data_IF_234830448183
#
_entry.id   IF_234830448183
#
_cell.length_a   1.000
_cell.length_b   1.000
_cell.length_c   1.000
_cell.angle_alpha   90.00
_cell.angle_beta   90.00
_cell.angle_gamma   90.00
#
_symmetry.space_group_name_H-M   'P 1'
#
loop_
_entity.id
_entity.type
_entity.pdbx_description
1 polymer ?
#
# COMPACT_ATOMS: atom_id res chain seq x y z
N UNK A 1 -10.44 -28.25 -5.57
CA UNK A 1 -11.79 -28.11 -5.55
C UNK A 1 -12.28 -28.70 -6.70
N UNK A 2 -13.48 -29.21 -6.87
CA UNK A 2 -13.98 -30.31 -7.88
C UNK A 2 -14.81 -29.39 -8.15
N UNK A 3 -15.63 -29.24 -9.39
CA UNK A 3 -16.39 -28.87 -10.06
C UNK A 3 -17.43 -29.92 -11.22
N UNK A 4 -18.47 -30.25 -11.21
CA UNK A 4 -18.68 -31.43 -11.91
C UNK A 4 -19.66 -30.04 -13.27
N UNK A 5 -19.28 -30.23 -14.60
CA UNK A 5 -19.91 -29.80 -15.48
C UNK A 5 -20.45 -31.13 -16.21
N UNK A 6 -22.39 -30.32 -16.18
CA UNK A 6 -22.85 -31.26 -16.93
C UNK A 6 -23.45 -30.76 -18.25
N UNK A 7 -22.95 -31.33 -19.48
CA UNK A 7 -23.31 -30.73 -20.55
C UNK A 7 -24.18 -30.84 -21.45
N UNK A 8 -24.83 -30.66 -22.28
CA UNK A 8 -25.91 -31.02 -23.64
C UNK A 8 -25.08 -31.26 -25.03
N UNK A 9 -24.04 -29.99 -24.89
CA UNK A 9 -23.03 -30.56 -25.69
C UNK A 9 -21.60 -30.23 -25.66
N UNK A 10 -20.28 -29.91 -26.15
CA UNK A 10 -19.41 -30.07 -26.26
C UNK A 10 -19.06 -28.12 -25.73
N UNK A 11 -17.85 -28.61 -24.58
CA UNK A 11 -17.97 -26.94 -23.93
C UNK A 11 -16.41 -26.84 -23.77
N UNK A 12 -15.85 -25.79 -23.36
CA UNK A 12 -14.74 -24.88 -23.45
C UNK A 12 -14.71 -24.20 -21.91
N UNK A 13 -13.26 -23.91 -21.41
CA UNK A 13 -13.02 -22.55 -20.82
C UNK A 13 -12.48 -21.44 -21.73
N UNK A 14 -12.98 -20.58 -21.63
CA UNK A 14 -12.23 -19.49 -22.72
C UNK A 14 -10.94 -19.37 -21.75
N UNK A 15 -9.88 -19.52 -23.00
CA UNK A 15 -8.31 -19.29 -22.26
C UNK A 15 -7.76 -17.69 -23.08
N UNK A 16 -7.86 -16.85 -22.06
CA UNK A 16 -7.42 -15.72 -22.06
C UNK A 16 -5.68 -15.18 -21.44
N UNK A 17 -5.88 -14.05 -21.13
CA UNK A 17 -4.25 -13.47 -20.85
C UNK A 17 -3.91 -13.58 -19.73
N UNK A 18 -5.20 -14.14 -18.76
CA UNK A 18 -5.33 -14.30 -17.28
C UNK A 18 -5.16 -15.84 -16.86
N UNK A 19 -5.52 -16.81 -18.09
CA UNK A 19 -5.62 -18.03 -17.77
C UNK A 19 -5.85 -19.30 -19.27
N UNK A 20 -5.45 -20.67 -18.96
CA UNK A 20 -4.66 -20.90 -17.80
C UNK A 20 -3.35 -20.34 -17.14
N UNK A 21 -2.79 -19.63 -18.56
CA UNK A 21 -1.54 -18.71 -18.46
C UNK A 21 -1.35 -17.28 -18.11
N UNK A 22 -1.08 -17.05 -17.67
CA UNK A 22 -0.80 -15.74 -17.60
C UNK A 22 0.32 -15.31 -18.45
N UNK A 23 0.00 -14.40 -19.73
CA UNK A 23 0.69 -13.42 -20.46
C UNK A 23 1.07 -12.26 -20.35
N UNK A 24 2.01 -11.90 -20.76
CA UNK A 24 3.46 -10.82 -20.70
C UNK A 24 3.27 -10.09 -22.29
N UNK A 25 2.77 -9.29 -22.95
CA UNK A 25 2.83 -8.60 -23.77
C UNK A 25 4.43 -7.80 -24.40
N UNK A 26 4.94 -8.03 -25.68
CA UNK A 26 5.99 -7.32 -25.66
C UNK A 26 5.59 -5.74 -25.63
N UNK A 27 6.58 -4.41 -25.64
CA UNK A 27 6.06 -3.48 -25.13
C UNK A 27 5.25 -2.64 -26.13
N UNK A 28 4.03 -2.30 -26.11
CA UNK A 28 3.13 -1.55 -27.09
C UNK A 28 1.92 -2.56 -27.81
N UNK A 29 2.32 -3.96 -27.47
CA UNK A 29 1.16 -4.84 -27.96
C UNK A 29 0.35 -4.55 -26.71
N UNK A 30 -1.05 -5.19 -27.37
CA UNK A 30 -2.23 -5.01 -26.46
C UNK A 30 -3.02 -6.62 -26.50
N UNK A 31 -3.52 -6.88 -25.62
CA UNK A 31 -4.64 -8.47 -25.80
C UNK A 31 -5.22 -7.97 -26.86
N UNK A 32 -5.55 -9.19 -27.85
CA UNK A 32 -6.93 -9.03 -28.82
C UNK A 32 -7.39 -10.32 -28.57
N UNK A 33 -8.86 -10.53 -28.68
CA UNK A 33 -9.82 -11.06 -28.37
C UNK A 33 -10.61 -11.80 -29.08
N UNK A 34 -10.99 -13.36 -29.28
CA UNK A 34 -12.50 -13.34 -30.31
C UNK A 34 -13.25 -12.78 -29.62
N UNK A 35 -15.05 -13.43 -30.74
CA UNK A 35 -16.28 -12.97 -29.99
C UNK A 35 -16.32 -13.61 -28.77
N UNK A 36 -15.56 -14.81 -28.39
CA UNK A 36 -16.29 -16.09 -26.96
C UNK A 36 -15.20 -15.32 -25.99
N UNK A 37 -14.02 -14.39 -26.26
CA UNK A 37 -13.15 -14.05 -25.32
C UNK A 37 -11.53 -14.46 -25.08
N UNK A 38 -11.18 -15.33 -26.38
CA UNK A 38 -10.52 -16.23 -26.21
C UNK A 38 -9.14 -15.61 -27.07
N UNK A 39 -8.08 -15.56 -26.08
CA UNK A 39 -6.48 -14.95 -26.49
C UNK A 39 -6.44 -15.01 -27.96
N UNK A 40 -6.15 -14.35 -28.96
CA UNK A 40 -5.56 -14.57 -30.52
C UNK A 40 -4.76 -14.19 -30.83
N UNK A 41 -4.00 -13.25 -29.98
CA UNK A 41 -2.94 -12.60 -30.31
C UNK A 41 -2.15 -13.59 -31.35
N UNK A 42 -0.89 -12.76 -32.36
CA UNK A 42 0.27 -13.61 -32.85
C UNK A 42 1.42 -13.79 -31.68
N UNK A 43 2.06 -15.03 -31.78
CA UNK A 43 3.28 -15.44 -31.24
C UNK A 43 4.55 -13.87 -30.76
N UNK A 44 4.63 -13.14 -31.51
CA UNK A 44 5.63 -12.16 -32.27
C UNK A 44 4.92 -11.25 -30.88
N UNK A 45 3.62 -10.96 -30.61
CA UNK A 45 3.06 -9.78 -29.56
C UNK A 45 3.19 -10.83 -28.08
N UNK A 46 3.70 -11.92 -27.74
CA UNK A 46 3.83 -12.48 -26.45
C UNK A 46 5.33 -12.56 -25.56
N UNK A 47 5.76 -11.61 -25.15
CA UNK A 47 6.74 -11.11 -24.76
C UNK A 47 7.19 -12.47 -23.44
N UNK A 48 6.30 -12.97 -22.42
CA UNK A 48 6.77 -14.43 -21.79
C UNK A 48 4.84 -15.24 -21.07
N UNK A 49 5.00 -16.31 -21.29
CA UNK A 49 3.72 -16.86 -20.23
C UNK A 49 4.12 -17.59 -19.19
N UNK A 50 3.64 -17.41 -18.33
CA UNK A 50 3.77 -18.29 -16.92
C UNK A 50 2.26 -19.29 -16.45
N UNK A 51 2.18 -20.27 -16.01
CA UNK A 51 1.36 -20.80 -15.59
C UNK A 51 0.30 -19.50 -14.49
N UNK A 52 -0.67 -19.89 -14.51
CA UNK A 52 -2.22 -19.17 -13.89
C UNK A 52 -2.16 -19.79 -12.44
N UNK A 53 -2.31 -19.62 -11.20
CA UNK A 53 -2.49 -20.00 -9.91
C UNK A 53 -3.67 -20.75 -9.70
N UNK A 54 -4.47 -21.20 -10.80
CA UNK A 54 -5.53 -22.01 -10.94
C UNK A 54 -5.03 -22.70 -11.75
N UNK A 55 -4.84 -24.12 -11.50
CA UNK A 55 -4.63 -25.17 -12.72
C UNK A 55 -6.14 -26.15 -12.57
N UNK A 56 -6.41 -26.48 -13.83
CA UNK A 56 -7.70 -27.38 -14.50
C UNK A 56 -6.83 -28.43 -14.69
N UNK A 57 -7.57 -29.46 -13.90
CA UNK A 57 -7.64 -31.34 -14.77
C UNK A 57 -7.63 -30.78 -16.38
N UNK A 58 -8.96 -30.57 -17.23
CA UNK A 58 -9.11 -30.22 -18.47
C UNK A 58 -9.85 -29.04 -18.28
N UNK A 59 -9.74 -28.25 -19.69
CA UNK A 59 -9.93 -26.90 -19.75
C UNK A 59 -11.15 -27.45 -21.14
N UNK A 60 -11.98 -28.93 -21.12
CA UNK A 60 -12.66 -28.68 -22.29
C UNK A 60 -13.17 -30.06 -22.16
N UNK A 61 -14.58 -30.52 -22.90
CA UNK A 61 -14.90 -31.70 -22.67
C UNK A 61 -16.49 -31.84 -23.46
N UNK A 62 -16.48 -33.05 -23.99
CA UNK A 62 -17.71 -33.40 -24.96
C UNK A 62 -19.25 -33.50 -24.29
N UNK A 63 -20.35 -33.84 -24.76
CA UNK A 63 -21.44 -33.92 -23.81
C UNK A 63 -21.65 -34.79 -22.83
N UNK A 64 -21.89 -34.95 -21.71
CA UNK A 64 -22.50 -35.68 -20.83
C UNK A 64 -21.67 -35.45 -19.66
N UNK A 65 -21.44 -35.94 -18.50
CA UNK A 65 -20.55 -35.47 -17.08
C UNK A 65 -19.18 -35.78 -17.58
N UNK A 66 -18.64 -34.18 -16.95
CA UNK A 66 -16.77 -33.91 -16.62
C UNK A 66 -16.50 -33.35 -15.34
N UNK A 67 -15.80 -34.53 -14.48
CA UNK A 67 -15.58 -33.23 -13.45
C UNK A 67 -13.84 -32.86 -13.73
N UNK A 68 -13.78 -31.20 -13.44
CA UNK A 68 -12.64 -30.43 -13.22
C UNK A 68 -12.31 -30.86 -11.78
N UNK A 69 -10.78 -30.78 -11.63
CA UNK A 69 -10.19 -30.91 -10.76
C UNK A 69 -9.26 -29.69 -10.74
N UNK A 70 -9.91 -28.76 -9.76
CA UNK A 70 -8.77 -27.57 -9.60
C UNK A 70 -7.95 -27.66 -8.46
N UNK A 71 -6.48 -26.96 -8.82
CA UNK A 71 -5.45 -27.18 -7.81
C UNK A 71 -4.91 -25.90 -7.73
N UNK A 72 -4.39 -25.43 -6.53
CA UNK A 72 -4.07 -23.93 -6.63
C UNK A 72 -2.82 -24.01 -4.86
N UNK A 73 -1.66 -23.44 -4.76
CA UNK A 73 -0.68 -23.55 -4.16
C UNK A 73 -1.45 -22.53 -3.12
N UNK A 74 -0.79 -22.94 -1.75
CA UNK A 74 -1.47 -22.29 -0.62
C UNK A 74 -0.80 -20.88 -1.19
N UNK A 75 -1.89 -19.80 -0.14
CA UNK A 75 -1.32 -18.47 -0.10
C UNK A 75 -1.66 -18.06 1.12
N UNK A 76 -1.04 -16.98 1.68
CA UNK A 76 -1.44 -16.29 3.17
C UNK A 76 -2.29 -15.15 2.18
N UNK A 77 -3.46 -15.18 2.29
CA UNK A 77 -3.99 -13.33 1.74
C UNK A 77 -4.98 -14.34 1.32
N UNK A 78 -5.95 -12.86 -0.09
CA UNK A 78 -6.89 -13.59 -0.71
C UNK A 78 -6.48 -13.08 -2.27
N UNK A 79 -7.06 -13.84 -3.04
CA UNK A 79 -7.07 -13.62 -4.96
C UNK A 79 -8.01 -14.29 -5.21
N UNK A 80 -8.73 -13.64 -6.47
CA UNK A 80 -9.84 -14.33 -7.34
C UNK A 80 -9.29 -14.48 -8.55
N UNK A 81 -9.79 -15.13 -9.37
CA UNK A 81 -9.96 -15.05 -10.70
C UNK A 81 -11.45 -15.77 -11.62
N UNK A 82 -11.80 -14.76 -12.29
CA UNK A 82 -13.08 -15.43 -13.30
C UNK A 82 -12.92 -15.96 -14.97
N UNK A 83 -13.46 -17.77 -14.60
CA UNK A 83 -13.64 -18.23 -15.45
C UNK A 83 -14.75 -18.16 -16.29
N UNK A 84 -14.89 -18.47 -17.66
CA UNK A 84 -15.66 -18.33 -18.81
C UNK A 84 -15.95 -19.95 -19.52
N UNK A 85 -16.65 -20.37 -19.18
CA UNK A 85 -17.14 -21.97 -19.27
C UNK A 85 -18.18 -21.17 -21.28
N UNK A 86 -17.85 -21.95 -21.88
CA UNK A 86 -18.39 -21.72 -23.19
C UNK A 86 -19.08 -22.88 -23.92
N UNK A 87 -20.79 -23.64 -24.07
CA UNK A 87 -21.04 -24.64 -24.40
C UNK A 87 -22.13 -24.14 -25.63
N UNK A 88 -21.87 -24.94 -26.60
CA UNK A 88 -22.90 -25.19 -28.16
C UNK A 88 -22.95 -24.05 -28.42
N UNK A 89 -23.97 -23.56 -28.71
CA UNK A 89 -23.72 -22.16 -29.24
C UNK A 89 -23.18 -20.91 -29.27
N UNK A 90 -22.63 -21.00 -28.13
CA UNK A 90 -21.98 -19.71 -27.71
C UNK A 90 -22.29 -19.14 -26.14
N UNK A 91 -23.21 -19.71 -25.85
CA UNK A 91 -23.47 -19.84 -24.27
C UNK A 91 -22.90 -19.65 -22.87
N UNK A 92 -22.24 -18.85 -22.69
CA UNK A 92 -21.08 -18.16 -21.50
C UNK A 92 -21.67 -18.51 -20.09
N UNK A 93 -21.22 -19.40 -19.49
CA UNK A 93 -21.53 -19.24 -17.80
C UNK A 93 -19.94 -18.53 -17.32
N UNK A 94 -20.40 -17.56 -16.10
CA UNK A 94 -18.75 -17.25 -15.30
C UNK A 94 -18.97 -17.83 -14.14
N UNK A 95 -17.63 -18.35 -13.77
CA UNK A 95 -17.25 -19.27 -12.51
C UNK A 95 -16.33 -17.82 -12.35
N UNK A 96 -16.53 -17.22 -10.71
CA UNK A 96 -15.26 -16.99 -10.07
C UNK A 96 -14.86 -17.66 -8.93
N UNK A 97 -13.84 -17.91 -8.53
CA UNK A 97 -12.71 -18.80 -7.87
C UNK A 97 -11.85 -17.84 -7.03
N UNK A 98 -12.41 -18.39 -5.61
CA UNK A 98 -11.48 -17.29 -4.41
C UNK A 98 -10.89 -18.41 -3.58
N UNK A 99 -10.01 -17.72 -3.57
CA UNK A 99 -8.77 -18.33 -2.82
C UNK A 99 -8.65 -17.46 -1.50
N UNK A 100 -8.70 -17.59 -0.33
CA UNK A 100 -8.53 -16.90 0.80
C UNK A 100 -9.53 -15.93 1.14
N UNK A 101 -9.11 -14.80 2.14
CA UNK A 101 -9.85 -13.83 2.03
C UNK A 101 -9.20 -12.27 1.32
N UNK A 102 -10.16 -11.87 1.23
CA UNK A 102 -9.65 -10.65 -0.16
C UNK A 102 -9.90 -9.24 0.64
N UNK A 103 -10.08 -9.77 2.20
CA UNK A 103 -10.01 -8.31 3.71
C UNK A 103 -8.71 -8.21 3.99
N UNK A 104 -8.52 -7.16 4.22
CA UNK A 104 -7.44 -6.64 4.85
C UNK A 104 -7.26 -6.77 5.86
N UNK A 105 -6.05 -7.56 6.47
CA UNK A 105 -5.94 -7.89 7.59
C UNK A 105 -4.42 -7.05 8.38
N UNK A 106 -5.18 -6.84 9.39
CA UNK A 106 -3.92 -6.10 10.67
C UNK A 106 -2.83 -6.74 10.45
N UNK A 107 -1.89 -5.52 10.65
CA UNK A 107 -0.43 -5.85 10.75
C UNK A 107 0.49 -5.48 11.57
N UNK A 108 1.28 -5.84 11.65
CA UNK A 108 2.82 -4.72 11.79
C UNK A 108 3.47 -4.33 10.53
N UNK A 109 4.08 -3.47 11.02
CA UNK A 109 5.13 -3.00 9.70
C UNK A 109 6.48 -4.62 9.22
N UNK A 110 6.57 -4.65 10.31
CA UNK A 110 6.85 -5.83 10.14
C UNK A 110 6.41 -7.36 9.75
N UNK A 111 5.52 -7.75 9.91
CA UNK A 111 5.01 -8.48 8.71
C UNK A 111 4.33 -7.70 7.94
N UNK A 112 4.36 -7.14 7.26
CA UNK A 112 4.36 -6.68 6.34
C UNK A 112 5.47 -6.84 5.68
N UNK A 113 6.72 -6.86 6.36
CA UNK A 113 7.92 -6.87 5.07
C UNK A 113 8.30 -8.49 5.42
N UNK A 114 7.65 -8.84 5.96
CA UNK A 114 7.93 -10.42 5.88
C UNK A 114 6.79 -11.42 5.22
N UNK A 115 5.95 -10.62 5.00
CA UNK A 115 4.53 -11.05 4.50
C UNK A 115 4.65 -11.07 3.03
N UNK A 116 3.64 -12.40 2.29
CA UNK A 116 4.04 -12.03 0.46
C UNK A 116 3.20 -11.09 0.15
N UNK A 117 3.42 -11.20 -1.15
CA UNK A 117 2.45 -10.09 -2.24
C UNK A 117 1.83 -10.41 -2.61
N UNK A 118 0.52 -9.18 -2.84
CA UNK A 118 -0.50 -9.81 -3.58
C UNK A 118 -1.46 -9.38 -2.03
N UNK A 119 -1.35 -9.62 -0.49
CA UNK A 119 -1.76 -9.62 0.63
C UNK A 119 -2.19 -8.16 0.71
N UNK A 120 -3.68 -7.98 1.05
CA UNK A 120 -4.20 -6.79 1.32
C UNK A 120 -3.95 -6.75 2.64
N UNK A 121 -3.00 -5.69 3.46
CA UNK A 121 -2.84 -5.57 4.87
C UNK A 121 -3.28 -3.76 5.17
N UNK A 122 -3.90 -3.83 6.41
CA UNK A 122 -4.38 -2.83 7.00
C UNK A 122 -3.22 -2.55 8.15
N UNK A 123 -2.69 -1.34 8.70
CA UNK A 123 -1.50 -0.89 9.22
C UNK A 123 -1.86 0.26 10.01
N UNK A 124 -1.22 0.70 10.97
CA UNK A 124 -1.62 1.83 11.64
C UNK A 124 -0.15 2.26 12.24
N UNK A 125 0.33 3.29 11.92
CA UNK A 125 1.54 3.68 12.08
C UNK A 125 2.24 5.82 11.89
N UNK A 126 3.13 5.71 12.21
CA UNK A 126 3.52 7.60 12.05
C UNK A 126 3.52 7.52 11.12
N UNK A 127 3.82 8.39 10.02
CA UNK A 127 4.00 9.20 8.60
C UNK A 127 5.33 10.05 9.38
N UNK A 128 6.42 9.50 8.79
CA UNK A 128 8.25 9.71 9.10
C UNK A 128 8.35 10.80 7.95
N UNK A 129 8.46 10.39 6.87
CA UNK A 129 8.92 11.39 5.41
C UNK A 129 7.72 11.27 4.53
N UNK A 130 7.28 12.42 3.85
CA UNK A 130 6.70 12.75 3.12
C UNK A 130 7.58 12.91 1.62
N UNK A 131 8.00 11.83 1.01
CA UNK A 131 8.60 12.16 -0.44
C UNK A 131 7.95 12.81 -1.72
N UNK A 132 6.38 12.29 -2.18
CA UNK A 132 5.71 12.64 -3.37
C UNK A 132 4.43 13.47 -2.82
N UNK A 133 4.33 14.67 -2.72
CA UNK A 133 2.63 14.55 -2.13
C UNK A 133 1.65 14.98 -3.48
N UNK A 134 2.05 14.74 -4.33
CA UNK A 134 1.26 14.90 -5.88
C UNK A 134 0.65 12.75 -5.83
N UNK A 135 1.66 12.12 -5.71
CA UNK A 135 0.88 10.63 -5.95
C UNK A 135 0.70 10.13 -4.30
N UNK A 136 1.28 10.72 -2.89
CA UNK A 136 1.41 11.06 -1.96
C UNK A 136 2.00 8.99 -1.61
N UNK A 137 3.12 9.36 -1.94
CA UNK A 137 4.68 8.51 -1.13
C UNK A 137 5.16 9.08 -0.35
N UNK A 138 5.07 8.56 0.94
CA UNK A 138 5.19 8.31 2.44
C UNK A 138 5.70 7.26 3.10
N UNK A 139 6.48 7.18 4.10
CA UNK A 139 7.04 6.40 5.36
C UNK A 139 6.24 6.29 6.34
N UNK A 140 5.67 5.10 6.41
CA UNK A 140 5.04 4.75 7.45
C UNK A 140 5.91 3.61 8.76
N UNK A 141 5.85 4.12 9.88
CA UNK A 141 6.57 3.34 10.42
C UNK A 141 5.58 3.15 12.28
N UNK A 142 5.34 1.69 12.47
CA UNK A 142 4.53 2.03 13.90
C UNK A 142 5.68 1.27 14.89
N UNK A 143 7.05 1.23 14.89
CA UNK A 143 8.06 0.97 15.84
C UNK A 143 8.73 -0.55 15.84
N UNK A 144 7.93 -1.72 14.30
CA UNK A 144 8.49 -2.72 14.74
C UNK A 144 9.18 -2.44 13.08
N UNK A 145 8.89 -1.64 12.83
CA UNK A 145 9.63 -1.17 11.36
C UNK A 145 9.09 -0.28 10.34
N UNK A 146 9.95 -0.36 9.16
CA UNK A 146 9.28 0.90 8.10
C UNK A 146 8.80 0.61 7.08
N UNK A 147 7.49 0.92 6.80
CA UNK A 147 7.17 0.33 4.85
C UNK A 147 6.75 1.90 4.27
N UNK A 148 7.38 1.63 3.16
CA UNK A 148 6.88 2.68 2.22
C UNK A 148 5.42 2.51 1.61
N UNK A 149 4.33 3.79 1.88
CA UNK A 149 3.55 4.12 0.79
C UNK A 149 3.88 4.29 -0.45
N UNK A 150 3.30 3.55 -1.03
CA UNK A 150 3.29 4.08 -2.64
C UNK A 150 2.26 4.43 -3.17
N UNK A 151 2.04 5.72 -3.15
CA UNK A 151 0.37 6.07 -3.84
C UNK A 151 -0.41 5.89 -2.84
N UNK A 152 -1.19 7.18 -2.06
CA UNK A 152 -2.34 7.36 -1.70
C UNK A 152 -3.80 7.68 -2.30
N UNK A 153 -4.52 6.78 -2.16
CA UNK A 153 -5.79 7.35 -2.56
C UNK A 153 -6.74 8.21 -1.59
N UNK A 154 -7.57 9.36 -1.99
CA UNK A 154 -8.88 10.01 -1.63
C UNK A 154 -9.92 8.95 -1.07
N UNK A 155 -10.61 9.70 0.12
CA UNK A 155 -11.78 9.07 0.63
C UNK A 155 -12.81 8.62 -0.68
N UNK A 156 -12.51 9.06 -2.32
CA UNK A 156 -13.36 8.76 -3.25
C UNK A 156 -12.47 7.81 -3.91
N UNK A 157 -11.36 7.37 -3.40
CA UNK A 157 -10.48 6.39 -4.57
C UNK A 157 -10.01 6.88 -5.16
N UNK A 158 -10.12 8.00 -5.08
CA UNK A 158 -9.11 8.68 -6.15
C UNK A 158 -7.19 8.51 -6.16
N UNK A 159 -6.77 8.57 -7.47
CA UNK A 159 -4.79 8.38 -6.81
C UNK A 159 -4.67 10.48 -7.05
N UNK A 160 -3.98 10.91 -6.67
CA UNK A 160 -2.95 11.92 -7.25
C UNK A 160 -3.75 13.16 -6.46
N UNK A 161 -4.48 12.70 -5.38
CA UNK A 161 -5.02 13.33 -4.48
C UNK A 161 -4.71 13.61 -3.37
N UNK A 162 -3.55 13.43 -2.88
CA UNK A 162 -2.89 13.24 -1.48
C UNK A 162 -3.00 14.74 -0.54
N UNK A 163 -3.04 15.86 -0.87
CA UNK A 163 -3.40 17.06 -0.74
C UNK A 163 -4.59 17.30 0.23
N UNK A 164 -5.46 16.79 -0.14
CA UNK A 164 -6.96 16.84 0.49
C UNK A 164 -7.06 16.04 1.28
N UNK A 165 -6.39 15.06 1.78
CA UNK A 165 -6.17 14.05 3.19
C UNK A 165 -5.58 14.99 4.14
N UNK A 166 -4.72 15.68 3.81
CA UNK A 166 -4.21 16.80 4.89
C UNK A 166 -3.06 15.99 5.91
N UNK A 167 -2.27 15.22 5.35
CA UNK A 167 -1.78 14.37 6.11
C UNK A 167 -0.20 14.55 6.63
N UNK A 168 0.40 14.96 7.24
CA UNK A 168 1.46 15.56 8.04
C UNK A 168 3.00 14.78 8.63
N UNK A 169 4.24 15.07 8.60
CA UNK A 169 4.98 14.28 8.59
C UNK A 169 4.97 14.49 10.73
N UNK A 170 4.38 13.04 11.69
CA UNK A 170 4.53 13.12 12.88
C UNK A 170 2.87 12.49 12.94
N UNK A 171 1.54 12.68 12.00
CA UNK A 171 0.88 12.00 12.15
C UNK A 171 0.63 10.72 12.02
N UNK A 172 -0.20 10.06 13.13
CA UNK A 172 -0.44 8.47 12.86
C UNK A 172 -1.73 8.16 11.99
N UNK A 173 -1.13 7.59 11.15
CA UNK A 173 -2.34 7.25 9.82
C UNK A 173 -2.44 5.77 9.72
N UNK A 174 -4.14 5.58 9.56
CA UNK A 174 -4.39 3.91 9.49
C UNK A 174 -4.70 3.61 7.91
N UNK A 175 -4.42 2.63 7.71
CA UNK A 175 -4.22 2.52 5.63
C UNK A 175 -4.08 1.12 5.18
N UNK A 176 -5.35 0.80 4.34
CA UNK A 176 -5.22 -0.50 3.89
C UNK A 176 -4.67 -0.54 2.63
N UNK A 177 -3.93 -1.51 2.16
CA UNK A 177 -3.23 -1.97 0.66
C UNK A 177 -3.20 -2.96 0.68
N UNK A 178 -2.70 -3.30 -1.24
CA UNK A 178 -1.70 -4.38 -1.22
C UNK A 178 -0.53 -4.22 -1.30
N UNK A 179 0.39 -5.17 -0.50
CA UNK A 179 1.54 -5.41 -0.63
C UNK A 179 1.97 -6.12 -1.98
N UNK A 180 3.05 -5.12 -1.95
CA UNK A 180 3.96 -5.02 -3.70
C UNK A 180 5.73 -5.44 -3.52
N UNK A 181 6.33 -6.09 -4.26
CA UNK A 181 8.12 -6.18 -3.88
C UNK A 181 8.32 -5.70 -5.08
N UNK A 182 9.00 -4.51 -5.37
CA UNK A 182 9.37 -3.88 -6.62
C UNK A 182 11.48 -4.06 -6.30
N UNK A 183 12.00 -5.20 -6.94
CA UNK A 183 13.06 -5.37 -6.41
C UNK A 183 13.14 -5.93 -5.47
N UNK A 184 13.87 -4.97 -4.74
CA UNK A 184 14.10 -5.60 -2.95
C UNK A 184 13.41 -4.23 -2.37
N UNK A 185 12.39 -3.46 -2.50
CA UNK A 185 11.53 -2.66 -2.13
C UNK A 185 9.95 -3.39 -1.84
N UNK A 186 9.92 -3.19 -0.31
CA UNK A 186 8.75 -3.25 -0.07
C UNK A 186 7.51 -2.32 0.00
N UNK A 187 6.57 -2.04 -0.54
CA UNK A 187 5.17 -1.18 -0.59
C UNK A 187 3.93 -1.38 -0.09
N UNK A 188 3.53 -0.67 0.47
CA UNK A 188 1.80 -0.58 0.52
C UNK A 188 1.38 0.14 -0.82
N UNK A 189 0.93 -0.40 -1.59
CA UNK A 189 0.17 0.26 -2.58
C UNK A 189 -0.79 0.94 -3.12
N UNK A 190 -1.23 1.81 -3.57
CA UNK A 190 -2.37 2.67 -3.93
C UNK A 190 -2.75 2.56 -2.48
N UNK A 191 -2.52 2.83 -1.35
CA UNK A 191 -3.71 2.87 -0.24
C UNK A 191 -4.81 3.27 0.05
N UNK A 192 -5.81 2.90 0.63
CA UNK A 192 -6.88 3.76 1.27
C UNK A 192 -6.68 4.41 2.46
N UNK A 193 -6.76 5.28 2.92
CA UNK A 193 -6.71 6.21 4.26
C UNK A 193 -8.13 5.73 4.98
N UNK A 194 -7.80 5.21 6.22
CA UNK A 194 -9.23 4.75 7.02
C UNK A 194 -9.22 6.10 8.11
N UNK A 195 -8.28 6.34 9.00
CA UNK A 195 -8.06 7.47 9.49
C UNK A 195 -6.67 7.92 9.65
N UNK A 196 -6.69 9.55 10.36
CA UNK A 196 -5.71 10.34 10.38
C UNK A 196 -6.02 10.95 11.55
N UNK A 197 -4.85 10.69 12.90
CA UNK A 197 -4.37 11.13 14.24
C UNK A 197 -3.65 12.44 14.02
N UNK A 198 -3.73 13.61 13.68
CA UNK A 198 -3.12 14.41 13.75
C UNK A 198 -1.75 14.88 15.38
N UNK A 199 -0.81 14.93 14.79
CA UNK A 199 0.56 14.98 15.70
C UNK A 199 -0.02 16.51 16.80
N UNK A 200 -0.02 16.23 18.20
CA UNK A 200 0.46 17.39 18.99
C UNK A 200 1.44 18.03 18.93
N UNK A 201 2.51 17.51 18.07
CA UNK A 201 3.73 17.96 18.40
C UNK A 201 4.36 18.69 17.32
N UNK A 202 4.93 19.52 16.87
CA UNK A 202 5.86 19.97 15.27
C UNK A 202 6.68 20.51 15.63
N UNK A 203 8.18 20.42 14.87
CA UNK A 203 9.17 20.93 14.81
C UNK A 203 8.85 21.98 13.84
N UNK A 204 8.68 23.30 13.97
CA UNK A 204 8.46 24.29 12.87
C UNK A 204 9.97 25.39 12.88
N UNK A 205 11.21 24.97 13.55
CA UNK A 205 12.16 25.90 13.23
C UNK A 205 12.75 24.62 11.83
N UNK A 206 13.08 25.37 10.93
CA UNK A 206 13.89 24.60 9.39
C UNK A 206 15.40 24.56 9.90
N UNK A 207 15.39 23.39 9.28
CA UNK A 207 17.99 22.92 9.23
C UNK A 207 18.29 24.54 9.80
N UNK A 208 19.22 24.49 10.32
CA UNK A 208 20.34 25.31 10.67
C UNK A 208 21.59 24.61 10.18
N UNK A 209 22.32 25.60 9.55
CA UNK A 209 23.88 25.33 9.39
C UNK A 209 24.47 25.96 10.68
N UNK A 210 24.96 25.74 11.15
CA UNK A 210 25.93 25.70 12.46
C UNK A 210 27.28 25.72 12.46
N UNK A 211 28.25 26.58 13.26
CA UNK A 211 29.77 26.85 13.03
C UNK A 211 30.40 25.25 13.75
N UNK A 212 31.18 25.36 13.13
CA UNK A 212 32.45 24.04 13.79
C UNK A 212 32.76 24.23 15.13
N UNK A 213 32.70 25.45 15.72
CA UNK A 213 33.13 25.39 16.85
C UNK A 213 31.48 25.66 17.40
N UNK A 214 30.79 24.93 17.20
CA UNK A 214 29.52 24.80 18.31
C UNK A 214 28.77 26.16 18.29
N UNK A 215 27.92 26.44 19.54
CA UNK A 215 26.72 27.54 19.78
C UNK A 215 25.87 27.28 20.52
N UNK A 216 24.82 28.15 20.41
CA UNK A 216 23.52 27.97 21.09
C UNK A 216 22.42 27.96 20.02
N UNK A 217 21.81 26.99 19.71
CA UNK A 217 20.41 26.70 19.04
C UNK A 217 19.40 26.91 19.99
N UNK A 218 18.28 27.67 19.07
CA UNK A 218 16.67 27.55 19.01
C UNK A 218 15.63 26.54 18.31
N UNK A 219 15.25 25.76 18.82
CA UNK A 219 14.47 25.07 18.34
C UNK A 219 13.01 25.09 18.74
N UNK A 220 12.09 26.11 17.91
CA UNK A 220 10.61 26.54 17.89
C UNK A 220 10.11 24.77 17.58
N UNK A 221 9.35 24.43 18.78
CA UNK A 221 8.19 23.26 18.69
C UNK A 221 7.12 23.54 18.67
N UNK A 222 6.11 24.26 18.06
CA UNK A 222 4.37 24.05 18.21
C UNK A 222 4.14 22.84 18.89
N UNK A 223 3.09 22.84 19.73
CA UNK A 223 2.24 21.70 20.39
C UNK A 223 0.75 22.25 21.06
N UNK A 224 0.37 21.04 21.31
CA UNK A 224 -0.89 20.88 21.80
C UNK A 224 -1.16 19.80 23.08
N UNK A 225 -1.54 20.55 24.23
CA UNK A 225 -1.76 19.71 25.80
C UNK A 225 -0.67 20.66 26.56
N UNK A 226 0.16 20.19 27.27
CA UNK A 226 0.64 20.36 28.66
C UNK A 226 2.12 20.48 28.86
N UNK A 227 2.20 21.17 27.69
CA UNK A 227 3.92 21.59 27.33
C UNK A 227 4.68 20.20 26.57
N UNK A 228 5.99 20.83 26.75
CA UNK A 228 6.68 19.55 25.30
C UNK A 228 8.05 19.58 26.47
N UNK A 229 8.74 18.51 26.62
CA UNK A 229 9.63 17.96 27.38
C UNK A 229 10.96 17.40 26.65
N UNK A 230 11.95 18.50 26.24
CA UNK A 230 12.99 17.37 25.18
C UNK A 230 13.57 16.65 25.99
N UNK A 231 14.03 15.51 25.83
CA UNK A 231 15.59 14.43 26.34
C UNK A 231 16.57 14.38 24.89
N UNK A 232 17.69 14.67 25.87
CA UNK A 232 19.16 14.24 24.30
C UNK A 232 19.28 13.17 24.38
N UNK A 233 18.93 12.08 23.35
CA UNK A 233 19.03 10.84 23.43
C UNK A 233 21.04 11.19 23.87
N UNK A 234 21.17 9.46 24.55
CA UNK A 234 22.76 9.28 25.08
C UNK A 234 23.50 9.21 24.26
N UNK A 235 23.60 8.63 22.68
CA UNK A 235 24.72 9.18 21.92
C UNK A 235 25.14 10.77 21.48
N UNK A 236 23.88 11.37 21.51
CA UNK A 236 24.22 13.45 21.17
C UNK A 236 24.47 13.85 22.74
N UNK A 237 25.11 13.01 24.05
CA UNK A 237 24.90 14.12 25.28
C UNK A 237 26.41 14.44 25.44
N UNK A 238 27.21 13.81 24.55
CA UNK A 238 28.83 14.39 24.44
C UNK A 238 28.42 16.08 23.92
N UNK A 239 27.92 15.97 22.89
CA UNK A 239 27.91 17.42 22.30
C UNK A 239 26.64 18.27 22.13
N UNK A 240 25.63 17.80 22.24
CA UNK A 240 24.52 18.15 22.86
C UNK A 240 23.68 18.67 24.27
N UNK A 241 23.36 19.49 24.76
CA UNK A 241 22.68 19.58 25.83
C UNK A 241 21.52 20.75 26.12
N UNK A 242 20.34 20.64 26.61
CA UNK A 242 19.28 21.16 26.72
C UNK A 242 19.92 22.43 27.53
N UNK A 243 19.61 23.46 27.43
CA UNK A 243 20.18 24.93 28.09
C UNK A 243 18.70 25.95 28.89
N UNK A 244 17.99 25.91 28.25
CA UNK A 244 16.80 26.80 28.70
C UNK A 244 15.96 26.11 27.90
N UNK A 245 14.27 26.58 28.21
CA UNK A 245 13.14 26.26 27.90
C UNK A 245 12.18 27.45 27.91
N UNK A 246 11.39 27.91 27.14
CA UNK A 246 10.60 29.23 26.97
C UNK A 246 9.09 28.32 26.51
N UNK A 247 8.28 29.03 27.10
CA UNK A 247 7.01 28.58 26.08
C UNK A 247 5.98 29.65 25.76
N UNK A 248 5.55 30.12 24.84
CA UNK A 248 5.15 31.20 24.20
C UNK A 248 3.57 30.61 23.70
N UNK A 249 2.46 31.58 24.97
CA UNK A 249 1.25 31.07 24.58
C UNK A 249 0.51 31.02 22.61
N UNK A 250 -0.47 30.42 22.41
CA UNK A 250 -0.59 30.77 20.95
C UNK A 250 -1.99 31.79 21.30
N UNK A 251 -1.61 32.36 20.25
CA UNK A 251 -3.10 33.34 20.32
C UNK A 251 -4.43 33.49 19.52
N UNK A 252 -5.81 32.93 20.13
CA UNK A 252 -6.52 33.19 19.31
C UNK A 252 -7.05 33.74 18.74
N UNK A 253 -7.65 33.16 17.31
CA UNK A 253 -7.70 34.36 16.55
C UNK A 253 -9.52 33.77 15.88
N UNK A 254 -10.40 34.92 15.17
CA UNK A 254 -11.63 34.08 14.56
C UNK A 254 -11.85 33.14 13.68
N UNK A 255 -10.20 32.99 12.89
CA UNK A 255 -10.13 31.35 12.16
C UNK A 255 -9.17 30.58 12.56
N UNK A 256 -8.97 30.91 14.04
CA UNK A 256 -8.36 29.65 14.77
C UNK A 256 -8.42 29.93 16.30
N UNK A 257 -9.24 29.66 16.43
CA UNK A 257 -10.06 29.59 17.93
C UNK A 257 -8.54 28.74 19.04
N UNK A 258 -8.25 27.50 18.38
CA UNK A 258 -7.45 26.68 19.46
C UNK A 258 -6.21 26.71 18.69
N UNK A 259 -5.19 28.08 18.59
CA UNK A 259 -3.88 28.14 17.92
C UNK A 259 -3.23 26.67 18.75
N UNK A 260 -1.98 26.28 18.78
CA UNK A 260 -1.14 25.25 18.99
C UNK A 260 -0.41 26.53 20.28
N UNK A 261 0.49 26.07 21.13
CA UNK A 261 1.43 26.78 21.97
C UNK A 261 2.51 26.81 21.20
N UNK A 262 3.82 27.52 21.58
CA UNK A 262 5.25 27.54 20.94
C UNK A 262 6.06 27.03 22.39
N UNK A 263 6.69 25.88 22.34
CA UNK A 263 8.16 25.58 23.14
C UNK A 263 9.35 26.12 22.33
N UNK A 264 10.19 27.10 22.98
CA UNK A 264 11.29 27.53 22.31
C UNK A 264 12.60 26.26 23.12
N UNK A 265 13.09 25.58 22.72
CA UNK A 265 13.85 24.72 23.70
C UNK A 265 15.60 25.59 22.93
N UNK A 266 16.10 25.85 23.74
CA UNK A 266 17.36 25.91 23.72
C UNK A 266 18.14 25.36 24.08
N UNK A 267 19.62 25.07 22.64
CA UNK A 267 20.48 23.81 22.67
C UNK A 267 21.47 24.31 22.90
N UNK A 268 22.80 23.43 23.75
CA UNK A 268 24.03 24.34 23.56
C UNK A 268 24.25 23.01 22.52
N UNK A 269 25.05 23.12 21.49
CA UNK A 269 25.79 22.48 20.71
C UNK A 269 27.65 22.65 21.22
N UNK A 270 28.28 21.50 21.68
CA UNK A 270 29.88 21.47 21.81
C UNK A 270 30.21 20.71 20.58
N UNK A 271 31.46 21.19 20.34
CA UNK A 271 32.49 20.50 19.46
C UNK A 271 32.88 19.47 20.01
#
# INVERSE_FOLDING_TARGET
MKLKISATDAWTFVKNETWPDVVKFVKGAKPVHDAYGNLINKEEDIESTTPSWLKASVTSGGKGETVVEFTAESVNGGRELELVIIAGDGQKQYLRVRQGTLLAQSATCKEIIDGPDGKTYRVKGTCTTIENTTYGNWWLDDGTGSVLVYGTLDAGGKPKNFASLNIEVGDVVEVEGPKVTFGSKVELKDVMVLGVTKSLIKVVTEPVEMPLEGGTLDVKVAYKGNGVFPSVAEQCREWLTVADMKYVKGIPTKIMPNPADTAIVTLNVAK
#
